data_IF_917245942704
#
_entry.id   IF_917245942704
#
_cell.length_a   1.000
_cell.length_b   1.000
_cell.length_c   1.000
_cell.angle_alpha   90.00
_cell.angle_beta   90.00
_cell.angle_gamma   90.00
#
_symmetry.space_group_name_H-M   'P 1'
#
loop_
_entity.id
_entity.type
_entity.pdbx_description
1 polymer ?
#
# COMPACT_ATOMS: atom_id res chain seq x y z
N UNK A 1 -5.43 -15.31 16.97
CA UNK A 1 -5.39 -13.69 18.12
C UNK A 1 -4.98 -13.96 19.44
N UNK A 2 -3.94 -13.34 19.83
CA UNK A 2 -3.47 -13.19 21.66
C UNK A 2 -3.94 -12.63 22.21
N UNK A 3 -3.87 -11.83 23.20
CA UNK A 3 -4.27 -10.66 24.28
C UNK A 3 -2.39 -10.31 24.38
N UNK A 4 -2.63 -9.35 23.83
CA UNK A 4 -1.15 -8.69 24.49
C UNK A 4 -1.26 -7.46 25.28
N UNK A 5 -1.36 -6.86 26.39
CA UNK A 5 -1.47 -5.73 26.57
C UNK A 5 -2.84 -5.25 26.61
N UNK A 6 -3.75 -6.20 26.88
CA UNK A 6 -5.03 -5.79 27.06
C UNK A 6 -5.89 -5.50 25.61
N UNK A 7 -4.96 -5.76 24.18
CA UNK A 7 -5.53 -5.40 23.03
C UNK A 7 -5.34 -7.03 22.69
N UNK A 8 -6.24 -7.53 21.41
CA UNK A 8 -6.42 -8.48 21.10
C UNK A 8 -5.86 -8.24 19.52
N UNK A 9 -4.51 -9.09 19.39
CA UNK A 9 -3.74 -8.96 18.29
C UNK A 9 -3.91 -10.37 17.18
N UNK A 10 -4.23 -9.65 16.13
CA UNK A 10 -4.43 -10.90 15.41
C UNK A 10 -3.28 -11.00 13.79
N UNK A 11 -2.29 -9.87 13.86
CA UNK A 11 -1.20 -9.61 12.94
C UNK A 11 0.04 -8.95 13.23
N UNK A 12 0.74 -9.41 12.97
CA UNK A 12 2.34 -8.94 13.76
C UNK A 12 3.17 -9.14 12.80
N UNK A 13 4.21 -8.02 12.73
CA UNK A 13 4.57 -7.57 11.45
C UNK A 13 6.15 -8.42 11.46
N UNK A 14 6.42 -8.70 10.57
CA UNK A 14 7.92 -9.77 9.82
C UNK A 14 8.81 -8.39 9.22
N UNK A 15 8.43 -7.54 9.30
CA UNK A 15 9.23 -6.24 9.04
C UNK A 15 9.71 -6.75 7.35
N UNK A 16 10.30 -7.58 7.06
CA UNK A 16 10.65 -7.66 6.02
C UNK A 16 11.37 -9.05 5.43
N UNK A 17 12.04 -9.37 4.28
CA UNK A 17 12.26 -10.82 4.11
C UNK A 17 13.71 -11.32 4.46
N UNK A 18 14.64 -10.02 4.89
CA UNK A 18 16.09 -10.30 5.37
C UNK A 18 15.85 -10.58 7.48
N UNK A 19 14.65 -9.81 7.61
CA UNK A 19 14.33 -10.44 8.82
C UNK A 19 13.35 -11.83 9.31
N UNK A 20 12.99 -11.88 8.47
CA UNK A 20 12.25 -13.29 8.63
C UNK A 20 13.42 -14.38 7.93
N UNK A 21 14.66 -14.19 7.22
CA UNK A 21 15.38 -15.19 6.86
C UNK A 21 16.52 -15.49 8.26
N UNK A 22 17.00 -14.08 8.84
CA UNK A 22 17.83 -13.95 10.10
C UNK A 22 17.32 -15.03 11.31
N UNK A 23 15.53 -14.80 11.55
CA UNK A 23 15.17 -15.09 12.59
C UNK A 23 14.40 -16.76 12.26
N UNK A 24 15.16 -17.34 10.86
CA UNK A 24 14.27 -18.25 10.34
C UNK A 24 12.88 -18.50 10.79
N UNK A 25 12.15 -17.62 10.18
CA UNK A 25 10.79 -17.73 10.62
C UNK A 25 10.37 -18.66 9.14
N UNK A 26 9.51 -19.97 9.46
CA UNK A 26 8.40 -20.45 8.23
C UNK A 26 7.16 -20.64 8.68
N UNK A 27 6.63 -20.75 8.07
CA UNK A 27 5.10 -20.88 7.58
C UNK A 27 4.58 -21.85 8.23
N UNK A 28 3.74 -21.98 9.33
CA UNK A 28 3.38 -22.78 10.36
C UNK A 28 4.20 -23.14 11.82
N UNK A 29 5.12 -22.09 12.00
CA UNK A 29 5.84 -21.99 13.01
C UNK A 29 4.99 -20.97 14.47
N UNK A 30 5.26 -21.97 15.85
CA UNK A 30 5.04 -21.31 16.80
C UNK A 30 6.17 -20.01 16.98
N UNK A 31 5.56 -18.80 17.34
CA UNK A 31 6.39 -17.48 17.28
C UNK A 31 6.30 -16.58 18.56
N UNK A 32 7.48 -16.25 18.96
CA UNK A 32 6.93 -14.83 20.11
C UNK A 32 6.54 -13.65 19.79
N UNK A 33 5.53 -13.27 19.51
CA UNK A 33 5.48 -12.08 19.66
C UNK A 33 5.57 -10.91 20.84
N UNK A 34 6.08 -9.40 20.35
CA UNK A 34 6.09 -8.34 21.27
C UNK A 34 5.04 -7.37 20.85
N UNK A 35 4.79 -6.60 21.78
CA UNK A 35 4.17 -5.11 21.46
C UNK A 35 5.20 -4.22 22.18
N UNK A 36 5.85 -3.44 21.81
CA UNK A 36 6.90 -2.39 22.00
C UNK A 36 6.28 -1.23 22.08
N UNK A 37 5.75 -0.77 22.97
CA UNK A 37 5.62 0.36 23.42
C UNK A 37 3.37 0.17 23.29
N UNK A 38 3.07 1.29 22.61
CA UNK A 38 1.53 1.22 22.02
C UNK A 38 1.63 1.32 20.45
N UNK A 39 2.77 0.69 20.07
CA UNK A 39 3.25 0.73 18.12
C UNK A 39 2.59 -0.47 17.75
N UNK A 40 3.50 -1.04 17.11
CA UNK A 40 3.19 -2.55 16.22
C UNK A 40 3.54 -3.15 16.81
N UNK A 41 2.52 -4.50 16.78
CA UNK A 41 3.08 -6.00 17.45
C UNK A 41 3.94 -6.87 16.04
N UNK A 42 5.23 -7.02 17.20
CA UNK A 42 5.97 -7.84 15.64
C UNK A 42 6.20 -8.99 16.83
N UNK A 43 6.83 -10.09 15.45
CA UNK A 43 7.81 -11.32 15.69
C UNK A 43 8.91 -10.68 16.31
N UNK A 44 9.62 -11.47 17.62
CA UNK A 44 10.39 -11.48 17.66
C UNK A 44 11.53 -12.88 18.03
N UNK A 45 11.00 -13.53 17.30
CA UNK A 45 11.61 -15.11 17.20
C UNK A 45 10.48 -16.50 17.29
N UNK A 46 10.86 -17.36 17.09
CA UNK A 46 10.53 -19.46 16.96
C UNK A 46 10.46 -19.94 17.96
N UNK A 47 9.51 -20.34 18.03
CA UNK A 47 9.52 -21.86 19.10
C UNK A 47 10.48 -23.19 18.37
N UNK A 48 11.90 -22.83 18.48
CA UNK A 48 11.98 -24.28 17.23
C UNK A 48 11.79 -25.87 17.77
N UNK A 49 11.43 -25.88 19.53
CA UNK A 49 11.41 -27.09 19.97
C UNK A 49 9.16 -27.27 19.98
N UNK A 50 8.98 -26.29 18.98
CA UNK A 50 7.49 -26.56 18.31
C UNK A 50 7.47 -26.72 16.95
N UNK A 51 8.44 -26.69 16.56
CA UNK A 51 8.78 -26.49 15.06
C UNK A 51 8.41 -28.05 14.73
N UNK A 52 7.58 -28.16 13.22
CA UNK A 52 7.52 -29.49 12.80
C UNK A 52 8.49 -29.61 11.80
N UNK A 53 8.50 -30.92 11.61
CA UNK A 53 10.27 -31.54 11.02
C UNK A 53 10.11 -30.85 9.16
N UNK A 54 9.04 -30.48 8.77
CA UNK A 54 8.85 -30.18 7.30
C UNK A 54 8.16 -29.13 6.57
N UNK A 55 9.07 -27.76 7.89
CA UNK A 55 8.81 -26.45 6.96
C UNK A 55 9.53 -26.53 6.17
N UNK A 56 9.01 -25.28 5.14
CA UNK A 56 9.86 -25.04 4.23
C UNK A 56 10.44 -23.57 4.55
N UNK A 57 11.50 -22.74 4.27
CA UNK A 57 12.02 -21.63 4.30
C UNK A 57 10.69 -20.76 3.56
N UNK A 58 10.49 -19.81 3.98
CA UNK A 58 10.07 -18.49 2.78
C UNK A 58 11.35 -17.71 2.52
N UNK A 59 11.11 -17.57 0.94
CA UNK A 59 11.93 -16.94 -0.36
C UNK A 59 10.71 -15.95 -0.36
N UNK A 60 11.25 -14.90 -0.99
CA UNK A 60 10.99 -13.99 -1.53
C UNK A 60 10.51 -14.10 -2.99
N UNK A 61 9.04 -13.75 -3.66
CA UNK A 61 8.58 -14.32 -4.78
C UNK A 61 9.65 -13.75 -5.94
N UNK A 62 9.73 -14.39 -6.95
CA UNK A 62 10.77 -13.49 -8.55
C UNK A 62 10.25 -13.14 -8.95
N UNK A 63 8.28 -12.94 -9.07
CA UNK A 63 7.13 -13.10 -10.14
C UNK A 63 6.41 -12.48 -9.13
N UNK A 64 6.11 -11.42 -9.49
CA UNK A 64 4.71 -10.76 -9.50
C UNK A 64 3.29 -11.39 -9.15
N UNK A 65 3.06 -11.85 -8.25
CA UNK A 65 1.74 -12.66 -8.32
C UNK A 65 0.31 -12.05 -8.61
N UNK A 66 0.47 -10.93 -9.04
CA UNK A 66 -0.55 -9.96 -9.74
C UNK A 66 -0.62 -9.96 -10.96
N UNK A 67 1.20 -9.56 -11.68
CA UNK A 67 0.71 -9.13 -13.15
C UNK A 67 1.87 -9.99 -14.08
N UNK A 68 2.39 -10.96 -13.21
CA UNK A 68 3.78 -11.79 -13.71
C UNK A 68 5.17 -11.11 -13.73
N UNK A 69 5.31 -9.88 -13.98
CA UNK A 69 6.33 -9.09 -14.07
C UNK A 69 7.92 -9.64 -12.58
N UNK A 70 8.97 -9.62 -13.40
CA UNK A 70 9.87 -9.77 -12.33
C UNK A 70 9.96 -9.05 -11.48
N UNK A 71 10.19 -9.67 -10.09
CA UNK A 71 10.60 -8.55 -9.04
C UNK A 71 11.75 -8.73 -8.84
N UNK A 72 12.49 -7.19 -8.46
CA UNK A 72 13.73 -6.81 -8.15
C UNK A 72 14.09 -6.42 -6.88
N UNK A 73 15.50 -6.61 -6.45
CA UNK A 73 16.06 -5.44 -5.49
C UNK A 73 16.53 -3.84 -6.16
N UNK A 74 15.97 -2.95 -5.95
CA UNK A 74 16.97 -1.65 -6.33
C UNK A 74 18.31 -1.78 -5.60
N UNK A 75 19.20 -0.94 -6.24
CA UNK A 75 20.36 -0.32 -5.74
C UNK A 75 20.35 1.15 -5.30
N UNK A 76 20.80 1.01 -4.22
CA UNK A 76 21.28 2.53 -3.93
C UNK A 76 22.35 3.03 -4.11
N UNK A 77 22.85 3.80 -4.25
CA UNK A 77 24.26 4.67 -4.36
C UNK A 77 24.23 5.12 -2.97
N UNK A 78 24.74 4.68 -2.17
CA UNK A 78 25.33 5.90 -1.05
C UNK A 78 26.51 6.33 -0.93
N UNK A 79 26.78 7.74 -1.53
CA UNK A 79 28.32 7.91 -1.95
C UNK A 79 28.68 7.06 -3.00
N UNK A 80 30.20 6.52 -2.63
CA UNK A 80 30.89 5.43 -3.63
C UNK A 80 30.65 4.01 -3.41
N UNK A 81 29.76 3.74 -2.47
CA UNK A 81 29.27 2.24 -2.31
C UNK A 81 27.68 1.84 -3.33
N UNK A 82 27.29 1.07 -3.89
CA UNK A 82 26.13 0.49 -3.98
C UNK A 82 25.41 -0.90 -3.31
N UNK A 83 24.64 0.03 -2.38
CA UNK A 83 23.74 -1.27 -1.80
C UNK A 83 22.27 -1.65 -2.56
N UNK A 84 22.45 -2.66 -2.10
CA UNK A 84 20.56 -3.02 -2.72
C UNK A 84 19.60 -3.03 -1.54
N UNK A 85 18.82 -2.65 -1.83
CA UNK A 85 17.32 -2.27 -1.14
C UNK A 85 17.25 -3.38 -0.06
N UNK A 86 16.87 -3.17 1.11
CA UNK A 86 15.96 -4.42 1.68
C UNK A 86 14.40 -5.39 1.11
N UNK A 87 13.61 -3.61 0.41
CA UNK A 87 12.84 -4.53 -0.15
C UNK A 87 12.42 -5.13 -1.37
N UNK A 88 11.86 -5.90 -2.00
CA UNK A 88 11.72 -6.15 -3.37
C UNK A 88 10.42 -5.34 -4.22
N UNK A 89 10.40 -5.57 -5.51
CA UNK A 89 9.72 -4.64 -6.42
C UNK A 89 9.32 -5.34 -7.32
N UNK A 90 8.24 -5.36 -7.92
CA UNK A 90 7.67 -5.59 -8.95
C UNK A 90 8.25 -4.35 -9.89
N UNK A 91 8.45 -4.97 -11.03
CA UNK A 91 8.75 -4.50 -11.76
C UNK A 91 7.76 -4.27 -13.07
N UNK A 92 6.40 -4.54 -12.77
CA UNK A 92 5.19 -4.09 -13.73
C UNK A 92 5.04 -2.85 -13.84
N UNK A 93 5.05 -2.03 -13.13
CA UNK A 93 4.84 -0.48 -13.41
C UNK A 93 3.28 0.09 -13.22
N UNK A 94 3.34 0.46 -14.74
CA UNK A 94 1.28 0.49 -15.41
C UNK A 94 0.96 -0.74 -15.87
N UNK A 95 1.39 -1.59 -15.99
CA UNK A 95 0.98 -2.73 -16.10
C UNK A 95 0.56 -3.42 -14.79
N UNK A 96 0.82 -3.00 -13.67
CA UNK A 96 0.49 -4.06 -12.86
C UNK A 96 -0.79 -3.28 -11.75
N UNK A 97 -1.99 -3.92 -11.69
CA UNK A 97 -3.08 -3.06 -11.36
C UNK A 97 -2.98 -2.73 -10.14
N UNK A 98 -2.01 -3.92 -8.64
CA UNK A 98 -1.88 -3.37 -7.89
C UNK A 98 -1.46 -2.38 -7.31
N UNK A 99 -0.16 -1.89 -8.63
CA UNK A 99 0.81 -0.68 -8.31
C UNK A 99 0.22 0.83 -8.91
N UNK A 100 -1.08 0.50 -9.81
CA UNK A 100 -1.87 1.14 -10.00
C UNK A 100 -2.46 2.15 -9.25
N UNK A 101 -3.84 1.07 -8.60
CA UNK A 101 -4.33 1.33 -7.39
C UNK A 101 -3.58 2.14 -6.24
N UNK A 102 -2.14 1.44 -5.69
CA UNK A 102 -1.75 1.92 -4.93
C UNK A 102 -1.38 3.59 -5.60
N UNK A 103 -0.83 3.56 -6.73
CA UNK A 103 -0.68 5.03 -6.90
C UNK A 103 -1.81 5.89 -7.22
N UNK A 104 -2.73 5.42 -7.28
CA UNK A 104 -4.40 6.65 -7.27
C UNK A 104 -4.49 6.55 -6.02
N UNK A 105 -4.46 5.77 -4.34
CA UNK A 105 -4.80 6.18 -3.36
C UNK A 105 -3.22 7.14 -2.72
N UNK A 106 -2.27 6.74 -3.22
CA UNK A 106 -1.17 7.93 -2.86
C UNK A 106 -1.91 9.59 -3.78
N UNK A 107 -2.30 9.51 -4.52
CA UNK A 107 -2.31 10.83 -5.16
C UNK A 107 -3.51 11.38 -4.90
N UNK A 108 -4.91 10.57 -4.28
CA UNK A 108 -5.30 10.93 -3.65
C UNK A 108 -5.70 11.73 -2.04
N UNK A 109 -3.86 10.74 -1.29
CA UNK A 109 -4.01 11.06 -0.11
C UNK A 109 -3.95 12.36 0.90
N UNK A 110 -3.96 12.11 2.00
CA UNK A 110 -4.11 13.62 2.94
C UNK A 110 -2.50 14.64 2.27
N UNK A 111 -1.55 14.17 1.86
CA UNK A 111 -0.26 14.87 1.89
C UNK A 111 -0.19 15.06 0.96
N UNK A 112 -1.11 14.54 -0.72
CA UNK A 112 -1.05 14.70 -1.76
C UNK A 112 -2.05 15.82 -2.40
N UNK A 113 -3.02 15.04 -3.01
CA UNK A 113 -4.59 16.26 -3.15
C UNK A 113 -5.69 15.98 -2.47
N UNK A 114 -5.34 15.59 -1.15
CA UNK A 114 -6.49 15.34 -0.04
C UNK A 114 -8.06 15.14 -0.58
N UNK A 115 -8.63 14.82 -1.21
CA UNK A 115 -9.46 14.17 -1.86
C UNK A 115 -10.58 13.37 -0.68
N UNK A 116 -11.22 14.21 0.41
CA UNK A 116 -12.11 13.79 0.46
C UNK A 116 -13.62 12.61 0.22
N UNK A 117 -13.88 11.53 0.67
CA UNK A 117 -14.62 10.29 0.37
C UNK A 117 -14.07 9.94 -0.73
N UNK A 118 -12.76 9.93 -1.05
CA UNK A 118 -11.89 9.32 -1.92
C UNK A 118 -11.25 8.01 -1.07
N UNK A 119 -11.62 7.59 -0.25
CA UNK A 119 -10.72 6.50 0.41
C UNK A 119 -10.17 4.70 -0.33
N UNK A 120 -9.60 4.31 0.59
CA UNK A 120 -8.68 3.20 -0.35
C UNK A 120 -10.05 2.43 -0.83
N UNK A 121 -11.04 1.66 0.02
CA UNK A 121 -12.11 1.15 -0.27
C UNK A 121 -12.92 2.05 -1.81
N UNK A 122 -13.18 2.80 -2.10
CA UNK A 122 -13.65 3.58 -3.26
C UNK A 122 -12.63 3.51 -4.20
N UNK A 123 -11.81 3.74 -4.21
CA UNK A 123 -10.89 3.45 -5.35
C UNK A 123 -10.42 2.32 -5.77
N UNK A 124 -10.57 1.31 -4.86
CA UNK A 124 -10.82 0.42 -5.44
C UNK A 124 -11.58 -0.69 -5.98
N UNK A 125 -12.65 -0.09 -5.76
CA UNK A 125 -14.17 -0.29 -6.22
C UNK A 125 -14.29 0.29 -8.12
N UNK A 126 -13.82 1.77 -7.32
CA UNK A 126 -14.07 2.94 -9.26
C UNK A 126 -12.27 2.05 -9.84
N UNK A 127 -11.77 1.38 -9.54
CA UNK A 127 -10.59 0.79 -10.02
C UNK A 127 -11.46 -0.50 -10.80
N UNK A 128 -11.98 -1.26 -9.76
CA UNK A 128 -12.69 -2.36 -10.26
C UNK A 128 -13.96 -2.10 -11.36
N UNK A 129 -14.18 -1.18 -11.32
CA UNK A 129 -15.55 -0.67 -11.96
C UNK A 129 -15.04 0.16 -13.32
N UNK A 130 -13.78 0.12 -13.63
CA UNK A 130 -13.00 0.78 -14.62
C UNK A 130 -12.84 2.29 -14.66
N UNK A 131 -13.75 2.99 -13.67
CA UNK A 131 -13.79 4.45 -13.61
C UNK A 131 -12.76 5.21 -13.02
N UNK A 132 -11.85 4.77 -12.96
CA UNK A 132 -10.40 5.29 -12.29
C UNK A 132 -8.97 4.17 -12.79
N UNK A 133 -8.81 4.22 -14.24
CA UNK A 133 -7.27 3.51 -14.39
C UNK A 133 -5.88 4.17 -13.54
N UNK A 134 -6.00 5.47 -13.82
CA UNK A 134 -4.88 6.74 -13.76
C UNK A 134 -5.16 7.70 -12.88
N UNK A 135 -4.33 8.47 -12.18
CA UNK A 135 -4.92 9.37 -11.14
C UNK A 135 -5.74 10.85 -11.79
N UNK A 136 -5.33 11.33 -12.96
CA UNK A 136 -5.73 11.79 -14.04
C UNK A 136 -7.56 12.08 -13.86
N UNK A 137 -7.89 10.66 -13.94
CA UNK A 137 -9.61 10.55 -14.07
C UNK A 137 -10.34 10.52 -13.57
N UNK A 138 -9.88 10.91 -12.08
CA UNK A 138 -10.47 10.79 -10.47
C UNK A 138 -11.03 12.73 -11.35
N UNK A 139 -10.34 13.15 -11.67
CA UNK A 139 -11.39 14.90 -12.42
C UNK A 139 -12.31 14.43 -13.26
N UNK A 140 -12.13 13.55 -14.01
CA UNK A 140 -13.68 12.90 -15.09
C UNK A 140 -14.44 12.25 -14.00
N UNK A 141 -15.02 11.89 -13.30
CA UNK A 141 -15.68 10.89 -12.24
C UNK A 141 -17.24 11.73 -12.01
N UNK A 142 -16.91 13.37 -12.27
CA UNK A 142 -18.52 13.76 -12.86
C UNK A 142 -19.18 14.06 -13.72
N UNK A 143 -17.76 14.10 -14.49
CA UNK A 143 -18.73 14.14 -16.10
C UNK A 143 -19.07 13.16 -16.58
N UNK A 144 -18.12 11.77 -16.12
CA UNK A 144 -18.72 10.41 -17.04
C UNK A 144 -19.60 9.68 -16.09
N UNK A 145 -19.30 10.08 -14.72
CA UNK A 145 -20.11 8.63 -13.78
C UNK A 145 -20.75 8.75 -12.85
N UNK A 146 -21.34 10.55 -12.68
CA UNK A 146 -21.88 10.58 -12.12
C UNK A 146 -23.04 9.74 -11.47
N UNK A 147 -24.25 9.84 -12.17
CA UNK A 147 -25.45 8.85 -12.96
C UNK A 147 -25.06 7.77 -12.11
N UNK A 148 -24.05 7.18 -12.58
CA UNK A 148 -23.80 5.37 -11.95
C UNK A 148 -23.24 5.72 -11.00
N UNK A 149 -22.86 6.47 -10.32
CA UNK A 149 -22.39 6.60 -9.01
C UNK A 149 -23.66 6.93 -8.33
N UNK A 150 -24.47 7.57 -8.21
CA UNK A 150 -25.72 7.70 -7.76
C UNK A 150 -26.84 6.71 -7.50
N UNK A 151 -27.06 5.73 -8.11
CA UNK A 151 -26.57 3.90 -8.26
C UNK A 151 -26.84 3.22 -7.94
N UNK A 152 -25.34 3.30 -7.30
CA UNK A 152 -24.64 2.37 -6.55
C UNK A 152 -25.06 1.92 -4.95
N UNK A 153 -24.80 1.09 -4.29
CA UNK A 153 -25.28 0.45 -3.61
C UNK A 153 -24.12 1.46 -2.50
N UNK A 154 -24.06 1.89 -1.48
CA UNK A 154 -23.48 2.33 -0.35
C UNK A 154 -23.24 4.33 -0.79
N UNK A 155 -23.70 4.44 -1.75
CA UNK A 155 -23.58 6.11 -2.06
C UNK A 155 -24.93 7.02 -2.37
N UNK A 156 -25.07 7.60 -1.31
CA UNK A 156 -26.10 8.38 -1.51
C UNK A 156 -25.78 9.58 -2.07
N UNK A 157 -26.83 10.68 -2.57
CA UNK A 157 -27.15 11.82 -2.83
C UNK A 157 -26.01 12.88 -1.94
N UNK A 158 -25.42 12.71 -0.83
CA UNK A 158 -24.82 13.80 -0.19
C UNK A 158 -23.17 13.28 -0.64
N UNK A 159 -23.15 12.13 -0.28
CA UNK A 159 -21.92 11.70 -0.58
C UNK A 159 -20.86 11.91 -2.12
N UNK A 160 -22.05 11.79 -2.55
CA UNK A 160 -22.19 12.12 -4.10
C UNK A 160 -21.61 13.52 -3.91
N UNK A 161 -22.35 14.52 -3.80
CA UNK A 161 -21.90 15.83 -3.61
C UNK A 161 -20.48 16.12 -3.11
N UNK A 162 -20.23 15.43 -1.89
CA UNK A 162 -19.44 16.04 -1.02
C UNK A 162 -17.87 15.64 -1.56
N UNK A 163 -17.86 14.28 -2.81
CA UNK A 163 -16.86 13.73 -3.12
C UNK A 163 -16.56 14.96 -4.37
N UNK A 164 -17.43 15.04 -4.85
CA UNK A 164 -17.76 16.49 -6.56
C UNK A 164 -17.31 17.60 -5.95
N UNK A 165 -17.69 18.34 -4.65
CA UNK A 165 -16.89 19.52 -4.34
C UNK A 165 -15.65 19.61 -4.05
N UNK A 166 -15.00 18.24 -3.26
CA UNK A 166 -13.94 17.76 -2.66
C UNK A 166 -12.94 17.76 -3.88
N UNK A 167 -13.08 17.03 -5.15
CA UNK A 167 -12.73 16.69 -6.44
C UNK A 167 -11.95 18.02 -7.24
N UNK A 168 -13.36 18.95 -6.72
CA UNK A 168 -13.59 20.49 -8.04
C UNK A 168 -12.58 21.20 -7.10
N UNK A 169 -12.78 21.25 -5.79
CA UNK A 169 -11.65 22.06 -4.93
C UNK A 169 -9.99 21.96 -4.99
N UNK A 170 -10.00 20.36 -5.38
CA UNK A 170 -8.33 20.17 -5.15
C UNK A 170 -7.54 20.19 -7.18
N UNK A 171 -8.53 20.73 -7.77
CA UNK A 171 -8.12 21.32 -9.39
C UNK A 171 -6.72 22.10 -9.00
N UNK A 172 -6.85 22.66 -8.20
CA UNK A 172 -5.80 24.00 -7.40
C UNK A 172 -4.98 23.46 -6.36
N UNK A 173 -3.64 23.02 -6.33
CA UNK A 173 -3.35 22.86 -5.34
C UNK A 173 -1.90 23.53 -5.47
N UNK A 174 -0.95 23.44 -4.55
CA UNK A 174 0.13 23.92 -4.38
C UNK A 174 1.22 23.22 -4.93
N UNK A 175 2.55 23.73 -5.93
CA UNK A 175 3.26 22.95 -6.57
C UNK A 175 3.52 21.80 -5.62
N UNK A 176 4.14 21.94 -4.46
CA UNK A 176 5.04 21.15 -4.06
C UNK A 176 3.91 19.71 -3.02
N UNK A 177 2.97 19.71 -2.74
CA UNK A 177 1.49 18.94 -3.26
C UNK A 177 1.12 18.22 -4.49
N UNK A 178 1.63 18.83 -5.51
CA UNK A 178 1.39 18.27 -6.89
C UNK A 178 2.65 17.47 -7.05
N UNK A 179 3.66 18.26 -7.14
CA UNK A 179 4.91 17.22 -7.36
C UNK A 179 4.95 15.79 -6.40
N UNK A 180 4.60 16.11 -4.83
CA UNK A 180 4.85 14.30 -4.09
C UNK A 180 3.82 13.78 -4.72
N UNK A 181 2.49 14.40 -4.85
CA UNK A 181 1.30 13.61 -6.00
C UNK A 181 1.65 12.31 -6.90
N UNK A 182 2.48 12.66 -7.28
CA UNK A 182 2.96 12.00 -8.94
C UNK A 182 3.75 11.11 -8.00
N UNK A 183 4.08 10.71 -6.96
CA UNK A 183 4.98 9.85 -6.60
C UNK A 183 6.32 9.15 -7.04
N UNK A 184 7.29 10.64 -7.42
CA UNK A 184 8.49 10.21 -7.51
C UNK A 184 9.10 9.67 -7.12
N UNK A 185 9.97 8.86 -7.30
CA UNK A 185 10.96 8.21 -6.29
C UNK A 185 11.60 8.75 -5.60
N UNK A 186 12.12 9.02 -4.14
CA UNK A 186 13.24 9.79 -3.88
C UNK A 186 12.47 11.31 -3.54
N UNK A 187 11.31 11.51 -4.29
CA UNK A 187 10.75 13.25 -3.69
C UNK A 187 9.56 12.88 -2.98
N UNK A 188 10.20 12.88 -1.23
CA UNK A 188 9.07 12.79 0.02
C UNK A 188 8.50 14.24 -0.07
N UNK A 189 7.65 14.04 0.85
CA UNK A 189 7.09 15.26 1.36
C UNK A 189 7.56 16.51 1.36
N UNK A 190 8.37 16.80 1.99
CA UNK A 190 9.55 17.43 2.66
C UNK A 190 10.76 18.12 1.36
N UNK A 191 10.92 17.38 0.47
CA UNK A 191 11.65 17.71 -0.53
C UNK A 191 11.45 18.04 -2.24
N UNK A 192 10.03 18.05 -1.96
CA UNK A 192 8.66 18.37 -3.31
C UNK A 192 8.90 20.00 -3.39
#
# INVERSE_FOLDING_TARGET
PVNIGGALVSNASLHNFEEIKRKDIRVGDTVWVQRAGDVIPQVIGVIKEKREKKLKPISPPEICPVCNSKTIRDKIKTGKKEKEEKYIRCTGAFNCSAQLIERIKHFSSKSAFDIDGLGEKQIEQFFHYKWINEPSEIFELEENYLQDLLEKDGWGARSVENLVNSINEKKLIPLEKFLFSLGIRHLGECSS
#
